data_IF_370793192387
#
_entry.id   IF_370793192387
#
_cell.length_a   1.000
_cell.length_b   1.000
_cell.length_c   1.000
_cell.angle_alpha   90.00
_cell.angle_beta   90.00
_cell.angle_gamma   90.00
#
_symmetry.space_group_name_H-M   'P 1'
#
loop_
_entity.id
_entity.type
_entity.pdbx_description
1 polymer ?
#
# COMPACT_ATOMS: atom_id res chain seq x y z
N UNK A 1 -15.03 9.45 0.42
CA UNK A 1 -13.80 8.93 0.95
C UNK A 1 -14.19 7.51 0.04
N UNK A 2 -13.66 7.02 -1.01
CA UNK A 2 -13.94 5.61 -1.44
C UNK A 2 -12.85 4.88 -1.29
N UNK A 3 -13.05 3.06 -1.10
CA UNK A 3 -12.09 2.57 -0.82
C UNK A 3 -12.47 1.16 -1.98
N UNK A 4 -11.37 0.86 -2.43
CA UNK A 4 -11.53 -0.19 -3.24
C UNK A 4 -10.34 -1.42 -2.80
N UNK A 5 -11.30 -2.99 -2.89
CA UNK A 5 -10.26 -3.92 -2.71
C UNK A 5 -10.11 -4.57 -3.52
N UNK A 6 -8.47 -5.20 -3.89
CA UNK A 6 -8.40 -6.02 -5.46
C UNK A 6 -7.93 -7.16 -4.18
N UNK A 7 -8.54 -8.51 -4.58
CA UNK A 7 -7.95 -9.94 -4.29
C UNK A 7 -6.76 -10.38 -4.90
N UNK A 8 -5.34 -10.59 -4.68
CA UNK A 8 -4.29 -10.92 -5.84
C UNK A 8 -3.94 -12.11 -5.35
N UNK A 9 -4.47 -13.26 -6.32
CA UNK A 9 -4.31 -14.46 -6.29
C UNK A 9 -3.42 -15.14 -6.44
N UNK A 10 -2.61 -15.00 -7.19
CA UNK A 10 -1.44 -15.24 -7.52
C UNK A 10 -0.28 -13.61 -8.51
N UNK A 11 0.48 -13.19 -7.62
CA UNK A 11 1.44 -12.33 -7.69
C UNK A 11 2.27 -12.30 -8.84
N UNK A 12 2.76 -13.66 -8.61
CA UNK A 12 3.85 -14.22 -9.93
C UNK A 12 3.05 -14.36 -11.69
N UNK A 13 1.69 -14.71 -11.77
CA UNK A 13 1.13 -14.47 -12.76
C UNK A 13 0.31 -13.03 -12.88
N UNK A 14 0.61 -11.89 -12.11
CA UNK A 14 -0.12 -10.63 -12.63
C UNK A 14 1.27 -10.17 -12.54
N UNK A 15 2.12 -10.51 -11.97
CA UNK A 15 3.42 -9.55 -12.34
C UNK A 15 3.92 -9.65 -13.49
N UNK A 16 4.28 -11.66 -14.00
CA UNK A 16 4.69 -12.09 -15.75
C UNK A 16 4.03 -11.33 -16.34
N UNK A 17 2.41 -10.80 -16.65
CA UNK A 17 1.35 -10.34 -17.38
C UNK A 17 2.00 -8.79 -17.64
N UNK A 18 2.06 -8.08 -16.62
CA UNK A 18 2.87 -6.64 -16.89
C UNK A 18 3.77 -6.69 -16.87
N UNK A 19 4.98 -7.52 -16.72
CA UNK A 19 6.16 -7.37 -17.07
C UNK A 19 6.32 -7.89 -18.79
N UNK A 20 5.61 -8.90 -19.04
CA UNK A 20 5.25 -8.86 -20.33
C UNK A 20 4.47 -7.83 -21.40
N UNK A 21 3.67 -7.43 -20.71
CA UNK A 21 3.10 -5.93 -21.44
C UNK A 21 4.28 -4.45 -21.68
N UNK A 22 4.79 -4.60 -20.79
CA UNK A 22 6.07 -3.52 -20.57
C UNK A 22 6.70 -3.34 -21.74
N UNK A 23 6.90 -4.76 -22.81
CA UNK A 23 7.83 -5.08 -23.47
C UNK A 23 7.36 -4.69 -24.75
N UNK A 24 5.74 -4.97 -24.81
CA UNK A 24 5.26 -5.21 -26.19
C UNK A 24 4.24 -3.51 -26.64
N UNK A 25 4.67 -2.61 -27.25
CA UNK A 25 3.93 -1.83 -27.48
C UNK A 25 2.86 -1.08 -27.71
N UNK A 26 1.88 -2.15 -28.07
CA UNK A 26 0.48 -2.26 -28.11
C UNK A 26 -0.15 -3.59 -27.15
N UNK A 27 0.48 -3.67 -26.08
CA UNK A 27 -0.48 -4.78 -25.16
C UNK A 27 -0.22 -3.96 -23.73
N UNK A 28 -1.75 -3.83 -23.41
CA UNK A 28 -1.89 -3.32 -21.38
C UNK A 28 -2.30 -4.51 -20.46
N UNK A 29 -1.46 -4.82 -20.24
CA UNK A 29 -1.29 -5.71 -18.73
C UNK A 29 -3.25 -5.87 -17.99
N UNK A 30 -3.36 -6.91 -17.87
CA UNK A 30 -4.55 -7.20 -16.79
C UNK A 30 -4.61 -6.37 -15.62
N UNK A 31 -3.13 -6.42 -14.97
CA UNK A 31 -3.28 -4.67 -13.70
C UNK A 31 -3.48 -3.64 -14.51
N UNK A 32 -2.53 -3.31 -15.18
CA UNK A 32 -3.33 -1.91 -15.88
C UNK A 32 -4.20 -1.32 -15.87
N UNK A 33 -5.29 -2.21 -16.60
CA UNK A 33 -6.56 -2.54 -16.85
C UNK A 33 -7.39 -2.13 -15.86
N UNK A 34 -7.61 -2.77 -14.53
CA UNK A 34 -7.68 -2.57 -13.66
C UNK A 34 -7.44 -1.52 -12.15
N UNK A 35 -6.37 -0.96 -12.75
CA UNK A 35 -5.87 0.34 -12.06
C UNK A 35 -6.08 1.25 -12.78
N UNK A 36 -7.15 1.56 -14.25
CA UNK A 36 -6.80 2.50 -15.02
C UNK A 36 -7.68 3.43 -14.68
N UNK A 37 -8.97 3.20 -13.96
CA UNK A 37 -9.86 4.27 -13.12
C UNK A 37 -9.33 4.59 -11.83
N UNK A 38 -8.32 4.14 -11.00
CA UNK A 38 -7.94 4.54 -9.83
C UNK A 38 -6.95 6.11 -10.05
N UNK A 39 -7.39 7.07 -9.33
CA UNK A 39 -6.77 8.03 -9.24
C UNK A 39 -5.81 7.85 -8.75
N UNK A 40 -4.49 8.58 -9.61
CA UNK A 40 -2.80 8.86 -9.21
C UNK A 40 -2.62 9.65 -7.99
N UNK A 41 -3.69 10.05 -7.26
CA UNK A 41 -3.33 10.22 -5.90
C UNK A 41 -3.75 9.64 -4.64
N UNK A 42 -4.32 8.31 -5.17
CA UNK A 42 -5.14 7.42 -4.37
C UNK A 42 -3.75 6.57 -4.26
N UNK A 43 -3.77 6.31 -2.83
CA UNK A 43 -2.85 5.38 -1.84
C UNK A 43 -2.63 4.11 -2.18
N UNK A 44 -1.74 2.62 -2.32
CA UNK A 44 -1.93 1.43 -2.28
C UNK A 44 -1.45 1.51 -1.24
N UNK A 45 -2.30 0.29 -0.30
CA UNK A 45 -1.65 -0.70 0.67
C UNK A 45 -1.49 -1.80 0.30
N UNK A 46 -0.96 -2.91 0.25
CA UNK A 46 -0.54 -4.21 0.59
C UNK A 46 -0.10 -5.03 1.18
N UNK A 47 -1.00 -6.20 1.60
CA UNK A 47 -0.78 -6.83 2.26
C UNK A 47 -0.54 -8.49 2.19
N UNK A 48 0.21 -8.83 3.15
CA UNK A 48 0.88 -10.51 1.99
C UNK A 48 0.87 -10.79 3.65
N UNK A 49 1.09 -12.45 3.48
CA UNK A 49 1.44 -13.39 4.58
C UNK A 49 3.03 -13.62 3.64
N UNK A 50 3.90 -13.15 3.24
CA UNK A 50 4.56 -13.34 2.49
C UNK A 50 5.70 -11.93 2.41
N UNK A 51 7.05 -11.93 1.91
CA UNK A 51 7.52 -10.86 1.87
C UNK A 51 6.98 -9.47 0.99
N UNK A 52 7.01 -8.46 1.85
CA UNK A 52 6.51 -7.11 1.54
C UNK A 52 6.94 -6.95 0.00
N UNK A 53 8.39 -7.36 -0.32
CA UNK A 53 8.16 -6.16 -2.21
C UNK A 53 7.66 -7.69 -3.12
N UNK A 54 7.17 -8.38 -2.47
CA UNK A 54 6.48 -9.44 -3.53
C UNK A 54 5.16 -8.56 -4.09
N UNK A 55 4.30 -7.71 -3.72
CA UNK A 55 3.51 -7.01 -4.03
C UNK A 55 4.36 -5.31 -4.21
N UNK A 56 5.19 -4.92 -3.83
CA UNK A 56 5.87 -3.48 -3.71
C UNK A 56 5.25 -2.99 -4.88
N UNK A 57 5.50 -3.78 -6.16
CA UNK A 57 5.77 -2.99 -7.54
C UNK A 57 4.54 -2.62 -8.27
N UNK A 58 3.04 -2.89 -7.49
CA UNK A 58 1.87 -2.26 -7.52
C UNK A 58 2.09 -0.45 -7.50
N UNK A 59 2.55 -0.07 -6.92
CA UNK A 59 2.80 1.14 -6.78
C UNK A 59 3.29 2.20 -8.36
N UNK A 60 4.18 1.16 -8.46
CA UNK A 60 5.24 1.03 -10.23
C UNK A 60 4.34 1.61 -11.13
N UNK A 61 2.92 0.53 -11.22
CA UNK A 61 2.20 0.28 -12.30
C UNK A 61 1.68 1.58 -13.02
N UNK A 62 1.15 2.73 -12.32
CA UNK A 62 0.86 3.99 -12.43
C UNK A 62 1.24 5.10 -11.69
N UNK A 63 1.90 5.05 -10.66
CA UNK A 63 3.31 5.63 -9.62
C UNK A 63 2.20 5.91 -8.93
N UNK A 64 1.20 5.21 -7.70
CA UNK A 64 0.76 5.48 -6.95
C UNK A 64 1.60 5.59 -5.86
N UNK A 65 1.49 6.32 -4.46
CA UNK A 65 2.04 6.53 -3.31
C UNK A 65 1.74 4.87 -2.81
N UNK A 66 2.29 4.12 -2.64
CA UNK A 66 2.07 2.35 -2.14
C UNK A 66 2.78 2.19 -0.79
N UNK A 67 2.34 1.76 0.00
CA UNK A 67 3.27 0.78 1.69
C UNK A 67 2.81 -0.36 1.40
N UNK A 68 3.85 -1.26 1.74
CA UNK A 68 3.51 -2.88 1.86
C UNK A 68 3.43 -3.20 3.23
N UNK A 69 2.80 -3.94 3.39
CA UNK A 69 3.26 -4.82 4.66
C UNK A 69 3.00 -6.34 4.58
N UNK A 70 3.84 -7.17 4.78
CA UNK A 70 4.43 -9.01 5.06
C UNK A 70 4.88 -9.06 6.08
N UNK A 71 5.66 -10.20 5.73
CA UNK A 71 6.24 -10.89 6.89
C UNK A 71 7.75 -10.50 6.33
N UNK A 72 8.83 -9.61 7.35
CA UNK A 72 10.06 -9.73 6.42
C UNK A 72 11.12 -10.36 7.43
N UNK A 73 10.55 -11.43 8.44
CA UNK A 73 11.73 -12.33 9.10
C UNK A 73 11.14 -13.19 9.51
N UNK A 74 11.73 -14.48 9.36
CA UNK A 74 11.17 -15.86 10.00
C UNK A 74 11.92 -16.22 10.83
N UNK A 75 11.22 -17.51 11.93
CA UNK A 75 11.26 -18.28 12.99
C UNK A 75 10.62 -17.88 13.80
N UNK A 76 9.43 -16.99 13.98
CA UNK A 76 8.81 -16.62 15.52
C UNK A 76 7.91 -17.71 15.36
N UNK A 77 7.56 -18.13 16.80
CA UNK A 77 6.47 -19.63 17.02
C UNK A 77 5.51 -18.35 18.14
N UNK A 78 4.02 -18.71 17.87
CA UNK A 78 3.25 -18.28 18.74
C UNK A 78 1.62 -18.54 18.03
N UNK A 79 0.59 -17.61 18.72
CA UNK A 79 -0.74 -17.62 17.93
C UNK A 79 -0.70 -17.12 16.88
N UNK A 80 -1.72 -17.12 15.59
CA UNK A 80 -1.72 -16.53 14.16
C UNK A 80 -2.06 -14.92 14.30
N UNK A 81 -2.90 -14.91 15.50
CA UNK A 81 -2.95 -13.35 15.84
C UNK A 81 -1.86 -12.58 16.63
N UNK A 82 -0.99 -13.10 17.17
CA UNK A 82 0.35 -12.35 17.74
C UNK A 82 1.40 -12.55 16.73
N UNK A 83 1.02 -13.62 16.09
CA UNK A 83 2.16 -13.37 14.61
C UNK A 83 1.84 -11.88 13.84
N UNK A 84 0.45 -12.13 13.47
CA UNK A 84 -0.29 -10.80 12.51
C UNK A 84 0.11 -9.57 12.83
N UNK A 85 -0.32 -9.38 14.55
CA UNK A 85 0.07 -8.28 15.04
C UNK A 85 1.63 -7.88 15.19
N UNK A 86 2.54 -9.12 15.01
CA UNK A 86 3.61 -9.31 15.21
C UNK A 86 4.62 -8.53 13.81
N UNK A 87 4.16 -8.70 13.11
CA UNK A 87 4.51 -8.54 11.27
C UNK A 87 4.01 -7.20 10.63
N UNK A 88 2.68 -6.96 11.33
CA UNK A 88 1.99 -5.42 11.29
C UNK A 88 0.88 -6.02 10.21
N UNK A 89 0.75 -6.81 9.53
CA UNK A 89 -0.36 -7.52 9.01
C UNK A 89 -1.95 -7.56 9.93
N UNK A 90 -2.13 -7.24 10.61
CA UNK A 90 -3.57 -7.35 11.43
C UNK A 90 -4.00 -5.90 11.17
N UNK A 91 -5.33 -6.06 11.64
CA UNK A 91 -6.10 -5.09 11.22
C UNK A 91 -5.90 -3.32 11.86
N UNK A 92 -5.44 -3.53 13.02
CA UNK A 92 -5.13 -2.61 13.49
C UNK A 92 -3.78 -1.85 12.65
N UNK A 93 -2.77 -2.75 12.59
CA UNK A 93 -1.93 -2.06 12.06
C UNK A 93 -2.19 -1.24 10.09
N UNK A 94 -3.03 -2.00 9.91
CA UNK A 94 -2.96 -1.90 8.36
C UNK A 94 -4.44 -0.78 8.32
N UNK A 95 -5.37 -0.71 9.31
CA UNK A 95 -6.30 0.99 9.39
C UNK A 95 -5.28 2.33 9.70
N UNK A 96 -4.32 1.46 10.56
CA UNK A 96 -3.60 3.07 11.17
C UNK A 96 -2.69 3.41 10.01
N UNK A 97 -1.70 2.39 9.17
CA UNK A 97 -1.30 2.45 7.77
C UNK A 97 -2.47 3.23 7.18
N UNK A 98 -3.37 3.41 6.64
CA UNK A 98 -3.84 3.52 5.94
C UNK A 98 -4.45 5.17 6.47
N UNK A 99 -4.59 5.13 7.68
CA UNK A 99 -4.95 6.85 7.94
C UNK A 99 -3.78 7.34 7.93
N UNK A 100 -2.42 7.17 8.38
CA UNK A 100 -1.28 8.13 7.94
C UNK A 100 -0.96 8.14 6.63
N UNK A 101 -1.43 7.20 5.56
CA UNK A 101 -1.43 7.50 4.02
C UNK A 101 -2.62 8.65 3.66
N UNK A 102 -3.38 8.97 4.13
CA UNK A 102 -4.42 9.11 3.46
C UNK A 102 -4.51 10.84 4.01
N UNK A 103 -4.09 11.55 3.52
CA UNK A 103 -4.13 12.97 4.78
C UNK A 103 -5.43 13.08 4.57
N UNK A 104 -6.86 12.93 6.28
CA UNK A 104 -7.57 13.76 6.02
C UNK A 104 -7.55 15.23 6.02
N UNK A 105 -8.42 15.72 5.26
CA UNK A 105 -8.67 17.29 4.69
C UNK A 105 -7.89 17.94 5.78
N UNK A 106 -6.84 18.42 5.35
CA UNK A 106 -6.14 19.27 6.52
C UNK A 106 -7.27 20.88 6.58
N UNK A 107 -7.78 20.77 7.60
CA UNK A 107 -8.75 21.55 8.16
C UNK A 107 -7.53 22.44 8.60
N UNK A 108 -7.00 23.70 7.56
CA UNK A 108 -5.47 24.40 7.93
C UNK A 108 -6.08 25.61 9.12
N UNK A 109 -6.37 24.83 10.37
CA UNK A 109 -5.88 25.79 11.26
C UNK A 109 -5.27 25.37 12.24
N UNK A 110 -3.82 25.10 11.65
CA UNK A 110 -2.49 24.86 12.26
C UNK A 110 -2.26 26.29 12.32
N UNK A 111 -2.76 27.38 13.66
CA UNK A 111 -2.37 28.41 14.23
C UNK A 111 -0.98 28.27 15.02
N UNK A 112 -0.18 29.15 13.65
CA UNK A 112 1.32 29.78 13.84
C UNK A 112 1.44 29.39 15.87
N UNK A 113 2.50 29.10 16.51
CA UNK A 113 2.97 28.94 17.36
C UNK A 113 3.43 30.23 17.62
N UNK A 114 3.20 31.69 17.50
CA UNK A 114 3.55 32.56 17.90
C UNK A 114 4.78 32.82 18.72
N UNK A 115 5.97 32.59 18.08
CA UNK A 115 7.13 33.20 19.09
C UNK A 115 7.12 34.48 19.40
N UNK A 116 6.69 34.84 20.77
CA UNK A 116 7.08 35.94 21.56
C UNK A 116 7.57 35.79 22.87
N UNK A 117 9.34 35.97 23.13
CA UNK A 117 9.79 36.30 24.20
C UNK A 117 10.00 36.09 25.46
N UNK A 118 10.94 35.82 26.20
CA UNK A 118 11.81 35.60 27.79
C UNK A 118 11.68 37.53 27.96
N UNK A 119 10.74 37.41 28.69
CA UNK A 119 11.19 38.55 30.04
C UNK A 119 11.64 38.05 31.46
#
# INVERSE_FOLDING_TARGET
RDIGVLAVTSADRIYADFNAASKSQNRISHIEKLLADVPHHASILTVIDGHPATLAWLGGVRGNPTTGHGVETFGQTGRVIDLYRHFGIDHESLVRSALHQTPGRRNVKQVHPAQINVA
#
